data_IF_435912315404
#
_entry.id   IF_435912315404
#
_cell.length_a   1.000
_cell.length_b   1.000
_cell.length_c   1.000
_cell.angle_alpha   90.00
_cell.angle_beta   90.00
_cell.angle_gamma   90.00
#
_symmetry.space_group_name_H-M   'P 1'
#
loop_
_entity.id
_entity.type
_entity.pdbx_description
1 polymer ?
#
# COMPACT_ATOMS: atom_id res chain seq x y z
N UNK A 1 -22.40 6.95 1.23
CA UNK A 1 -21.56 6.51 1.84
C UNK A 1 -19.90 6.39 1.40
N UNK A 2 -19.08 6.89 1.78
CA UNK A 2 -18.35 7.57 0.90
C UNK A 2 -16.87 6.47 1.40
N UNK A 3 -17.26 5.66 0.33
CA UNK A 3 -15.98 4.49 -0.18
C UNK A 3 -14.76 5.22 -0.20
N UNK A 4 -14.27 6.51 -0.30
CA UNK A 4 -12.89 7.47 -0.83
C UNK A 4 -12.02 7.41 0.43
N UNK A 5 -12.87 7.24 1.98
CA UNK A 5 -11.88 7.90 3.15
C UNK A 5 -11.58 6.26 3.51
N UNK A 6 -11.90 5.24 3.46
CA UNK A 6 -11.36 4.07 3.85
C UNK A 6 -10.11 2.83 2.84
N UNK A 7 -10.13 3.21 1.68
CA UNK A 7 -9.21 2.89 0.85
C UNK A 7 -7.73 3.77 0.80
N UNK A 8 -6.86 3.08 1.28
CA UNK A 8 -5.65 3.85 1.01
C UNK A 8 -4.73 3.45 -0.55
N UNK A 9 -4.48 4.38 -1.30
CA UNK A 9 -3.49 4.38 -2.10
C UNK A 9 -1.94 3.53 -2.08
N UNK A 10 -1.91 2.37 -3.01
CA UNK A 10 -0.98 1.96 -2.91
C UNK A 10 0.15 2.58 -3.82
N UNK A 11 1.00 2.75 -3.16
CA UNK A 11 2.42 3.95 -4.02
C UNK A 11 3.40 2.77 -5.06
N UNK A 12 2.74 2.13 -5.22
CA UNK A 12 3.55 0.84 -6.51
C UNK A 12 2.37 1.06 -7.31
N UNK A 13 1.10 0.10 -7.45
CA UNK A 13 0.31 0.24 -8.25
C UNK A 13 -0.42 1.06 -8.92
N UNK A 14 -0.42 2.02 -7.80
CA UNK A 14 -1.97 3.38 -7.79
C UNK A 14 -3.00 2.97 -7.87
N UNK A 15 -3.77 1.98 -7.33
CA UNK A 15 -5.15 1.52 -6.94
C UNK A 15 -5.04 1.65 -5.73
N UNK A 16 -6.27 2.25 -5.58
CA UNK A 16 -6.97 2.53 -3.70
C UNK A 16 -7.31 0.72 -3.86
N UNK A 17 -6.72 0.48 -2.68
CA UNK A 17 -7.47 -0.68 -2.05
C UNK A 17 -7.71 -0.49 -0.14
N UNK A 18 -8.83 -1.51 0.42
CA UNK A 18 -8.60 -1.23 1.73
C UNK A 18 -7.28 -2.11 2.56
N UNK A 19 -7.15 -3.04 1.85
CA UNK A 19 -5.39 -3.53 2.25
C UNK A 19 -4.59 -2.88 1.86
N UNK A 20 -3.89 -2.07 2.35
CA UNK A 20 -2.50 -1.67 2.05
C UNK A 20 -2.01 -1.24 3.69
N UNK A 21 -0.89 -1.82 3.77
CA UNK A 21 0.25 -1.77 4.83
C UNK A 21 0.83 -0.44 4.58
N UNK A 22 1.10 -0.05 5.43
CA UNK A 22 2.61 1.49 5.32
C UNK A 22 3.54 0.77 5.88
N UNK A 23 4.42 0.81 5.16
CA UNK A 23 6.00 -0.01 5.47
C UNK A 23 6.75 1.56 6.93
N UNK A 24 6.92 1.28 8.03
CA UNK A 24 7.30 1.69 9.11
C UNK A 24 9.08 1.64 9.20
N UNK A 25 9.39 1.33 8.57
CA UNK A 25 11.04 0.44 8.95
C UNK A 25 11.51 1.59 8.27
N UNK A 26 12.67 2.25 8.53
CA UNK A 26 13.88 2.80 8.35
C UNK A 26 14.33 2.35 7.05
N UNK A 27 13.85 2.14 5.99
CA UNK A 27 14.34 1.96 4.62
C UNK A 27 13.79 2.99 3.34
N UNK A 28 14.57 2.26 2.27
CA UNK A 28 13.81 3.02 1.23
C UNK A 28 12.74 3.31 0.60
N UNK A 29 11.88 2.46 1.11
CA UNK A 29 10.08 2.42 1.39
C UNK A 29 9.47 2.81 2.36
N UNK A 30 10.01 3.71 3.11
CA UNK A 30 10.01 4.30 5.07
C UNK A 30 8.38 5.00 4.15
N UNK A 31 7.39 4.87 4.99
CA UNK A 31 6.32 5.71 4.69
C UNK A 31 5.34 5.29 3.46
N UNK A 32 5.55 4.51 2.69
CA UNK A 32 5.01 4.11 1.73
C UNK A 32 3.76 2.95 2.08
N UNK A 33 2.46 3.24 1.28
CA UNK A 33 1.42 2.57 1.40
C UNK A 33 1.58 1.43 0.24
N UNK A 34 1.74 0.04 0.77
CA UNK A 34 1.59 -1.23 -0.33
C UNK A 34 0.71 -1.64 -0.08
N UNK A 35 -0.03 -2.42 -1.04
CA UNK A 35 -1.08 -3.33 -1.26
C UNK A 35 -0.67 -4.95 -1.29
N UNK A 36 -1.15 -5.49 -0.81
CA UNK A 36 -0.93 -7.17 -0.30
C UNK A 36 -0.28 -7.62 -1.55
N UNK A 37 -1.12 -7.57 -2.94
CA UNK A 37 -0.47 -8.03 -4.14
C UNK A 37 0.68 -7.35 -5.04
N UNK A 38 0.87 -6.08 -4.24
CA UNK A 38 2.06 -5.60 -4.26
C UNK A 38 3.76 -6.15 -3.90
N UNK A 39 3.13 -6.10 -2.43
CA UNK A 39 3.82 -6.66 -1.70
C UNK A 39 4.24 -7.74 -1.94
N UNK A 40 3.44 -9.18 -2.39
CA UNK A 40 3.94 -10.76 -2.59
C UNK A 40 5.06 -11.09 -3.63
N UNK A 41 4.41 -9.57 -4.99
CA UNK A 41 5.32 -9.76 -5.97
C UNK A 41 6.42 -9.09 -6.02
N UNK A 42 6.78 -8.69 -5.03
CA UNK A 42 8.32 -8.06 -4.86
C UNK A 42 8.93 -9.09 -3.53
N UNK A 43 8.26 -10.50 -3.15
CA UNK A 43 8.99 -11.19 -1.86
C UNK A 43 9.22 -12.37 -2.72
N UNK A 44 8.80 -12.43 -4.14
CA UNK A 44 9.57 -13.03 -5.60
C UNK A 44 10.67 -12.83 -5.86
#
# INVERSE_FOLDING_TARGET
MFKCIYHKKCDWCKKRSEEVYTIKLWCKYYNKNICEECYDKKKL
#
